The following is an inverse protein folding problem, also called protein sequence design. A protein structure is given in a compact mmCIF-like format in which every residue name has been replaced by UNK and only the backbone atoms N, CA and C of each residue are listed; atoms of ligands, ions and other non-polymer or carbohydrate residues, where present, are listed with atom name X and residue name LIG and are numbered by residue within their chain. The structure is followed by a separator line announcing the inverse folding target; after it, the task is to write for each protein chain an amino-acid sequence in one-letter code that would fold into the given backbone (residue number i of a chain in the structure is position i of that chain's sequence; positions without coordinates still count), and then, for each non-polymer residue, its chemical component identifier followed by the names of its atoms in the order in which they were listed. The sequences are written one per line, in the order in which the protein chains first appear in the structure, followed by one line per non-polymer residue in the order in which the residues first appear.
data_IF_518270933557
#
_entry.id   IF_518270933557
#
_cell.length_a   1.000
_cell.length_b   1.000
_cell.length_c   1.000
_cell.angle_alpha   90.00
_cell.angle_beta   90.00
_cell.angle_gamma   90.00
#
_symmetry.space_group_name_H-M   'P 1'
#
loop_
_entity.id
_entity.type
_entity.pdbx_description
1 polymer ?
#
# COMPACT_ATOMS: atom_id res chain seq x y z
N UNK A 1 -16.32 6.45 19.13
CA UNK A 1 -15.82 5.20 18.87
C UNK A 1 -14.62 4.90 18.21
N UNK A 2 -14.24 3.81 18.70
CA UNK A 2 -12.81 2.98 17.77
C UNK A 2 -13.23 2.78 16.23
N UNK A 3 -12.31 3.75 15.58
CA UNK A 3 -12.09 3.23 13.93
C UNK A 3 -11.79 2.28 13.79
N UNK A 4 -12.70 0.81 13.05
CA UNK A 4 -12.08 -0.24 12.74
C UNK A 4 -10.84 -0.28 11.84
N UNK A 5 -10.52 -1.55 12.30
CA UNK A 5 -9.32 -1.86 10.76
C UNK A 5 -9.47 -1.79 9.45
N UNK A 6 -9.17 -1.66 8.75
CA UNK A 6 -9.31 -2.32 6.99
C UNK A 6 -8.10 -2.59 6.46
N UNK A 7 -7.72 -3.95 6.66
CA UNK A 7 -6.23 -4.27 6.18
C UNK A 7 -6.33 -5.08 4.60
N UNK A 8 -5.48 -4.68 3.75
CA UNK A 8 -5.42 -4.82 2.41
C UNK A 8 -4.67 -5.68 1.96
N UNK A 9 -4.69 -6.77 1.50
CA UNK A 9 -3.71 -7.46 1.17
C UNK A 9 -3.35 -8.08 -0.14
N UNK A 10 -2.65 -7.47 -1.05
CA UNK A 10 -2.77 -7.63 -2.43
C UNK A 10 -1.20 -8.60 -2.47
N UNK A 11 -1.46 -9.33 -3.61
CA UNK A 11 0.01 -10.10 -4.03
C UNK A 11 -0.89 -11.04 -5.23
N UNK A 12 0.11 -11.28 -6.54
CA UNK A 12 0.11 -12.36 -7.11
C UNK A 12 -0.29 -13.61 -6.54
N UNK A 13 -0.62 -14.59 -7.63
CA UNK A 13 -0.89 -15.99 -7.08
C UNK A 13 0.57 -16.58 -6.63
N UNK A 14 0.64 -17.01 -5.70
CA UNK A 14 1.59 -18.56 -5.71
C UNK A 14 2.92 -17.51 -4.36
N UNK A 15 2.39 -16.52 -3.67
CA UNK A 15 3.38 -15.64 -3.09
C UNK A 15 3.31 -15.98 -1.49
N UNK A 16 2.03 -16.29 -1.32
CA UNK A 16 1.58 -16.72 0.42
C UNK A 16 0.69 -16.29 0.90
N UNK A 17 -0.11 -14.87 0.43
CA UNK A 17 -0.90 -13.87 0.93
C UNK A 17 -1.63 -14.33 1.73
N UNK A 18 -2.70 -15.99 1.60
CA UNK A 18 -3.53 -16.47 2.40
C UNK A 18 -3.25 -17.29 3.22
N UNK A 19 -1.85 -17.65 3.50
CA UNK A 19 -0.94 -18.19 4.82
C UNK A 19 -1.48 -16.69 5.92
N UNK A 20 -0.51 -15.77 5.41
CA UNK A 20 -0.06 -14.53 5.65
C UNK A 20 -1.40 -13.71 6.68
N UNK A 21 -2.42 -13.71 5.70
CA UNK A 21 -4.19 -13.01 6.09
C UNK A 21 -4.39 -13.76 7.06
N UNK A 22 -4.44 -15.18 7.09
CA UNK A 22 -5.05 -16.00 8.02
C UNK A 22 -4.58 -16.25 9.65
N UNK A 23 -2.84 -15.98 9.39
CA UNK A 23 -2.05 -15.87 10.62
C UNK A 23 -2.50 -14.71 11.21
N UNK A 24 -2.36 -13.78 10.17
CA UNK A 24 -2.71 -12.29 10.98
C UNK A 24 -3.94 -11.98 11.44
N UNK A 25 -4.94 -12.45 10.90
CA UNK A 25 -6.50 -12.18 11.37
C UNK A 25 -6.63 -13.65 12.32
N UNK A 26 -5.55 -14.26 12.52
CA UNK A 26 -5.37 -14.51 14.15
C UNK A 26 -5.00 -13.97 15.26
N UNK A 27 -3.63 -13.46 15.05
CA UNK A 27 -3.25 -12.89 15.77
C UNK A 27 -3.57 -11.66 15.91
N UNK A 28 -4.48 -10.62 15.22
CA UNK A 28 -5.44 -9.62 15.89
C UNK A 28 -7.21 -9.83 16.14
N UNK A 29 -7.32 -10.92 15.99
CA UNK A 29 -8.55 -11.70 16.83
C UNK A 29 -9.34 -10.54 15.97
N UNK A 30 -9.21 -10.93 14.25
CA UNK A 30 -10.06 -10.21 13.30
C UNK A 30 -11.19 -11.24 13.24
N UNK A 31 -12.05 -11.44 12.93
CA UNK A 31 -13.12 -12.34 12.63
C UNK A 31 -13.64 -12.41 10.90
N UNK A 32 -13.60 -11.08 10.51
CA UNK A 32 -13.84 -10.95 8.95
C UNK A 32 -12.76 -11.15 8.14
N UNK A 33 -11.87 -12.49 7.50
CA UNK A 33 -11.16 -12.03 6.56
C UNK A 33 -11.80 -12.80 5.17
N UNK A 34 -11.78 -12.05 3.98
CA UNK A 34 -12.83 -12.05 2.92
C UNK A 34 -11.49 -12.28 1.71
N UNK A 35 -11.76 -13.47 0.93
CA UNK A 35 -10.47 -13.25 -0.16
C UNK A 35 -11.77 -12.71 -1.54
N UNK A 36 -10.71 -12.21 -1.82
CA UNK A 36 -11.39 -11.46 -3.36
C UNK A 36 -11.94 -11.90 -4.30
N UNK A 37 -11.41 -13.23 -4.44
CA UNK A 37 -11.83 -14.50 -5.39
C UNK A 37 -13.83 -14.78 -5.19
N UNK A 38 -13.71 -15.24 -3.85
CA UNK A 38 -15.47 -15.13 -3.56
C UNK A 38 -15.85 -13.93 -3.88
N UNK A 39 -15.61 -12.43 -3.87
CA UNK A 39 -16.58 -11.33 -4.36
C UNK A 39 -16.49 -11.21 -5.75
N UNK A 40 -15.03 -11.88 -6.54
CA UNK A 40 -15.77 -12.03 -7.97
C UNK A 40 -16.35 -13.00 -8.35
N UNK A 41 -16.14 -14.14 -7.88
CA UNK A 41 -17.21 -15.52 -8.09
C UNK A 41 -18.74 -15.08 -7.80
N UNK A 42 -19.28 -14.01 -7.35
CA UNK A 42 -20.43 -13.11 -6.93
C UNK A 42 -20.87 -12.29 -7.86
N UNK A 43 -19.94 -11.32 -8.59
CA UNK A 43 -19.82 -10.67 -9.58
C UNK A 43 -20.00 -11.19 -10.78
N UNK A 44 -18.98 -12.45 -10.91
CA UNK A 44 -19.28 -13.21 -12.15
C UNK A 44 -20.79 -13.80 -11.89
N UNK A 45 -21.13 -14.20 -11.28
CA UNK A 45 -22.93 -14.72 -11.12
C UNK A 45 -24.01 -13.79 -11.82
N UNK A 46 -23.32 -12.49 -11.89
CA UNK A 46 -24.41 -11.46 -11.89
C UNK A 46 -24.47 -10.66 -13.42
N UNK A 47 -22.37 -10.58 -13.62
CA UNK A 47 -22.17 -10.31 -15.41
C UNK A 47 -22.13 -11.36 -16.11
N UNK A 48 -22.78 -11.63 -16.98
CA UNK A 48 -22.50 -12.28 -18.15
C UNK A 48 -21.17 -11.99 -18.70
N UNK A 49 -20.61 -13.39 -19.46
CA UNK A 49 -19.18 -13.21 -19.80
C UNK A 49 -19.46 -12.31 -21.33
N UNK A 50 -20.30 -12.20 -21.60
CA UNK A 50 -20.43 -11.50 -23.18
C UNK A 50 -20.27 -10.27 -23.12
N UNK A 51 -20.51 -9.86 -21.94
CA UNK A 51 -20.35 -8.21 -21.35
C UNK A 51 -19.43 -8.04 -20.86
N UNK A 52 -18.51 -8.72 -19.52
CA UNK A 52 -16.89 -8.49 -18.95
C UNK A 52 -16.04 -9.88 -19.31
N UNK A 53 -15.77 -10.08 -20.38
CA UNK A 53 -15.15 -11.39 -20.97
C UNK A 53 -13.85 -11.33 -19.62
N UNK A 54 -13.49 -10.54 -19.52
CA UNK A 54 -12.30 -10.65 -18.58
C UNK A 54 -12.41 -11.29 -17.11
N UNK A 55 -13.77 -10.67 -16.83
CA UNK A 55 -13.55 -11.12 -15.34
C UNK A 55 -14.18 -12.33 -15.27
N UNK A 56 -14.38 -13.06 -16.07
CA UNK A 56 -14.50 -14.76 -16.15
C UNK A 56 -13.43 -15.60 -16.74
N UNK A 57 -12.25 -14.86 -17.26
CA UNK A 57 -11.15 -15.32 -17.15
C UNK A 57 -10.36 -15.42 -15.91
N UNK A 58 -9.44 -16.59 -15.74
CA UNK A 58 -8.26 -15.84 -15.28
C UNK A 58 -7.44 -14.90 -14.69
N UNK A 59 -6.77 -14.44 -13.54
CA UNK A 59 -6.31 -12.66 -13.69
C UNK A 59 -5.20 -12.85 -15.22
N UNK A 60 -4.55 -13.73 -14.81
CA UNK A 60 -3.33 -14.34 -15.54
C UNK A 60 -3.45 -14.65 -17.24
N UNK A 61 -4.83 -14.50 -17.44
CA UNK A 61 -5.33 -14.47 -18.40
C UNK A 61 -6.21 -14.04 -19.26
N UNK A 62 -6.90 -12.89 -18.56
CA UNK A 62 -7.74 -12.03 -18.55
C UNK A 62 -7.11 -10.82 -20.09
N UNK A 63 -5.77 -10.83 -20.14
CA UNK A 63 -5.15 -10.29 -21.74
C UNK A 63 -6.34 -10.44 -22.57
N UNK A 64 -6.15 -12.02 -22.57
CA UNK A 64 -6.42 -12.79 -23.90
C UNK A 64 -8.24 -12.01 -24.32
N UNK A 65 -8.58 -11.36 -23.45
CA UNK A 65 -9.77 -10.85 -23.43
C UNK A 65 -9.94 -9.74 -24.24
N UNK A 66 -8.96 -8.71 -23.89
CA UNK A 66 -8.90 -7.09 -24.58
C UNK A 66 -9.28 -7.36 -26.14
N UNK A 67 -10.26 -6.68 -26.75
CA UNK A 67 -10.40 -6.24 -27.98
C UNK A 67 -9.18 -5.66 -28.83
N UNK A 68 -8.79 -4.22 -28.19
CA UNK A 68 -7.29 -3.34 -29.12
C UNK A 68 -5.95 -4.17 -28.32
N UNK A 69 -5.86 -5.40 -28.62
CA UNK A 69 -4.13 -5.58 -28.31
C UNK A 69 -2.81 -5.09 -28.62
N UNK A 70 -3.47 -4.39 -30.53
CA UNK A 70 -2.22 -3.85 -30.95
C UNK A 70 -1.92 -2.20 -30.33
N UNK A 71 -2.78 -1.97 -29.44
CA UNK A 71 -2.25 -0.36 -28.65
C UNK A 71 -0.94 -0.86 -27.35
N UNK A 72 -0.58 -1.34 -27.33
CA UNK A 72 0.08 -1.98 -25.65
C UNK A 72 1.66 -1.99 -26.52
N UNK A 73 2.80 -1.10 -26.19
CA UNK A 73 3.82 -1.47 -26.74
C UNK A 73 4.91 -2.85 -26.82
N UNK A 74 4.38 -3.68 -26.04
CA UNK A 74 4.77 -4.68 -25.00
C UNK A 74 3.71 -5.63 -24.59
N UNK A 75 4.64 -7.02 -24.54
CA UNK A 75 3.91 -8.34 -23.87
C UNK A 75 3.22 -7.78 -22.31
N UNK A 76 4.24 -7.56 -21.56
CA UNK A 76 3.81 -6.84 -19.80
C UNK A 76 2.73 -6.09 -19.97
N UNK A 77 2.96 -4.95 -20.77
CA UNK A 77 1.69 -4.15 -20.50
C UNK A 77 0.78 -4.54 -20.63
N UNK A 78 0.73 -5.20 -22.03
CA UNK A 78 -0.96 -6.16 -22.87
C UNK A 78 -1.28 -7.08 -21.08
N UNK A 79 -0.30 -7.93 -20.50
CA UNK A 79 -0.83 -8.84 -19.24
C UNK A 79 -1.44 -7.88 -18.67
N UNK A 80 -0.77 -6.96 -18.12
CA UNK A 80 -0.95 -5.53 -16.76
C UNK A 80 -2.35 -5.18 -17.33
N UNK A 81 -2.53 -4.69 -18.44
CA UNK A 81 -3.87 -3.63 -18.94
C UNK A 81 -4.81 -4.76 -18.63
N UNK A 82 -4.91 -6.19 -19.20
CA UNK A 82 -5.75 -7.25 -18.86
C UNK A 82 -6.19 -7.54 -17.28
N UNK A 83 -4.97 -7.73 -16.87
CA UNK A 83 -5.47 -7.52 -15.29
C UNK A 83 -5.61 -6.11 -14.79
N UNK A 84 -5.79 -5.27 -14.82
CA UNK A 84 -6.52 -3.97 -14.49
C UNK A 84 -7.86 -3.97 -14.68
N UNK A 85 -8.33 -4.59 -15.84
CA UNK A 85 -9.64 -4.93 -16.37
C UNK A 85 -10.27 -5.96 -15.75
N UNK A 86 -9.76 -6.92 -15.56
CA UNK A 86 -10.16 -7.92 -14.71
C UNK A 86 -10.21 -7.44 -12.96
N UNK A 87 -9.38 -6.86 -12.28
CA UNK A 87 -9.60 -6.07 -10.96
C UNK A 87 -10.52 -5.08 -11.32
N UNK A 88 -10.54 -4.25 -12.35
CA UNK A 88 -11.72 -3.06 -12.36
C UNK A 88 -13.06 -3.96 -12.04
N UNK A 89 -13.89 -5.16 -12.66
CA UNK A 89 -14.94 -5.63 -12.36
C UNK A 89 -15.49 -6.08 -11.16
N UNK A 90 -14.02 -6.18 -9.99
CA UNK A 90 -14.73 -6.88 -8.94
C UNK A 90 -14.36 -5.43 -7.64
N UNK A 91 -13.40 -4.39 -7.95
CA UNK A 91 -12.77 -3.72 -6.99
C UNK A 91 -14.43 -2.92 -6.59
N UNK A 92 -15.67 -1.98 -6.99
CA UNK A 92 -17.16 -1.81 -6.80
C UNK A 92 -17.39 -2.38 -5.75
N UNK A 93 -17.26 -3.90 -5.87
CA UNK A 93 -17.71 -4.78 -4.49
C UNK A 93 -17.42 -4.49 -3.48
N UNK A 94 -15.55 -5.49 -3.96
CA UNK A 94 -15.03 -4.80 -2.69
C UNK A 94 -15.13 -3.76 -1.79
N UNK A 95 -15.24 -2.29 -2.38
CA UNK A 95 -15.36 -1.01 -1.67
C UNK A 95 -16.67 -0.98 -1.43
N UNK A 96 -17.71 -1.88 -1.61
CA UNK A 96 -19.23 -1.82 -0.99
C UNK A 96 -18.94 -2.76 0.64
N UNK A 97 -18.13 -3.90 0.26
CA UNK A 97 -17.47 -4.77 1.58
C UNK A 97 -16.86 -3.88 2.69
N UNK A 98 -16.16 -3.27 2.20
CA UNK A 98 -14.94 -2.37 3.15
C UNK A 98 -15.99 -1.20 3.74
N UNK A 99 -16.77 -1.27 3.08
CA UNK A 99 -18.10 0.19 3.49
C UNK A 99 -18.72 -0.24 4.76
N UNK A 100 -19.29 -1.36 4.29
CA UNK A 100 -20.08 -2.25 5.37
C UNK A 100 -19.82 -2.67 6.48
N UNK A 101 -18.33 -3.23 6.70
CA UNK A 101 -17.31 -3.56 7.57
C UNK A 101 -17.06 -2.14 8.61
N UNK A 102 -16.87 -1.17 8.27
CA UNK A 102 -16.75 0.58 8.11
C UNK A 102 -17.94 0.67 9.45
N UNK A 103 -19.38 0.49 8.75
CA UNK A 103 -20.33 1.07 9.14
C UNK A 103 -20.84 0.08 10.36
N UNK A 104 -20.62 -1.26 10.49
CA UNK A 104 -20.79 -2.25 11.52
C UNK A 104 -20.06 -1.75 12.56
N UNK A 105 -19.18 -0.84 12.38
CA UNK A 105 -17.70 -1.10 13.24
C UNK A 105 -16.75 -2.48 13.52
N UNK A 106 -16.69 -2.85 12.32
CA UNK A 106 -16.27 -4.00 12.72
C UNK A 106 -14.85 -4.11 11.92
N UNK A 107 -13.85 -4.72 11.96
CA UNK A 107 -12.74 -5.24 12.34
C UNK A 107 -12.29 -5.95 10.36
N UNK A 108 -11.84 -5.63 9.49
CA UNK A 108 -12.18 -6.62 8.37
C UNK A 108 -10.20 -6.75 7.52
N UNK A 109 -10.50 -7.73 6.94
CA UNK A 109 -9.14 -8.28 6.32
C UNK A 109 -9.36 -8.91 5.00
N UNK A 110 -8.86 -8.09 3.83
CA UNK A 110 -9.48 -8.52 2.85
C UNK A 110 -7.65 -9.13 1.82
N UNK A 111 -8.27 -10.43 1.42
CA UNK A 111 -6.86 -10.86 0.51
C UNK A 111 -7.11 -11.09 -0.88
N UNK A 112 -6.46 -10.53 -1.61
CA UNK A 112 -6.35 -11.21 -2.88
C UNK A 112 -5.74 -10.76 -4.04
N UNK A 113 -5.48 -11.23 -5.27
CA UNK A 113 -5.20 -10.44 -6.75
C UNK A 113 -5.63 -9.14 -6.96
N UNK A 114 -7.47 -9.09 -6.71
CA UNK A 114 -7.96 -7.73 -6.98
C UNK A 114 -7.36 -6.50 -6.29
N UNK A 115 -6.58 -6.60 -4.94
CA UNK A 115 -6.34 -5.30 -4.46
C UNK A 115 -5.15 -4.91 -5.19
N UNK A 116 -5.72 -3.66 -5.94
CA UNK A 116 -4.83 -3.03 -6.80
C UNK A 116 -4.20 -1.58 -6.29
N UNK A 117 -3.65 -0.86 -5.92
CA UNK A 117 -3.06 0.40 -5.62
C UNK A 117 -3.26 1.38 -6.87
N UNK A 118 -4.12 2.10 -6.52
CA UNK A 118 -4.52 3.39 -7.51
C UNK A 118 -5.99 2.82 -8.35
N UNK A 119 -6.20 1.90 -8.34
CA UNK A 119 -7.98 1.15 -8.85
C UNK A 119 -8.56 1.51 -7.46
N UNK A 120 -8.31 0.97 -6.33
CA UNK A 120 -9.27 1.15 -5.64
C UNK A 120 -8.80 2.65 -4.42
N UNK A 121 -10.73 3.26 -4.75
CA UNK A 121 -10.35 4.47 -4.01
C UNK A 121 -10.39 4.33 -2.54
N UNK A 122 -8.98 3.49 -1.70
CA UNK A 122 -9.21 4.03 -0.32
C UNK A 122 -9.32 5.20 0.81
N UNK A 123 -8.98 6.24 -0.27
CA UNK A 123 -8.82 7.37 0.53
C UNK A 123 -10.14 8.12 1.33
N UNK A 124 -11.13 7.73 0.43
CA UNK A 124 -12.78 8.04 0.92
C UNK A 124 -12.93 6.87 2.38
N UNK A 125 -12.28 6.35 3.11
CA UNK A 125 -11.98 5.64 3.96
C UNK A 125 -11.47 5.69 5.67
N UNK A 126 -10.15 6.99 5.37
CA UNK A 126 -9.68 7.39 6.27
C UNK A 126 -10.20 8.09 7.49
N UNK A 127 -10.92 9.03 6.86
CA UNK A 127 -12.05 9.59 7.88
C UNK A 127 -12.69 8.72 9.12
N UNK A 128 -13.12 7.16 8.63
CA UNK A 128 -14.01 6.68 9.11
C UNK A 128 -13.09 5.44 10.01
N UNK A 129 -12.19 4.61 9.16
CA UNK A 129 -11.49 3.97 9.66
C UNK A 129 -9.87 3.86 9.42
N UNK A 130 -9.12 2.72 10.17
CA UNK A 130 -7.42 2.56 10.07
C UNK A 130 -7.31 1.97 8.95
N UNK A 131 -7.00 1.97 7.98
CA UNK A 131 -6.74 1.50 6.37
C UNK A 131 -5.17 0.58 6.50
N UNK A 132 -4.86 -0.46 6.15
CA UNK A 132 -3.80 -0.40 6.01
C UNK A 132 -3.32 -1.15 4.59
N UNK A 133 -3.03 -0.71 3.31
CA UNK A 133 -2.84 -1.47 2.16
C UNK A 133 -1.51 -1.79 1.89
N UNK A 134 -1.14 -3.35 2.06
CA UNK A 134 0.17 -4.71 1.70
C UNK A 134 0.33 -4.53 0.82
N UNK A 135 1.40 -4.70 -0.03
CA UNK A 135 1.69 -5.67 -1.50
C UNK A 135 2.58 -6.49 -0.99
N UNK A 136 2.34 -7.90 -0.83
CA UNK A 136 3.02 -8.87 -0.89
C UNK A 136 4.26 -9.33 -2.11
N UNK A 137 5.80 -9.13 -1.77
CA UNK A 137 6.31 -9.30 -2.65
C UNK A 137 7.04 -10.51 -2.58
N UNK A 138 7.85 -11.07 -3.57
CA UNK A 138 8.45 -12.22 -3.50
C UNK A 138 10.00 -11.82 -4.73
N UNK A 139 10.52 -12.48 -4.54
CA UNK A 139 11.97 -12.83 -5.74
C UNK A 139 11.45 -13.72 -6.37
N UNK A 140 11.69 -13.92 -7.75
CA UNK A 140 11.35 -15.11 -8.71
C UNK A 140 11.56 -16.78 -8.46
N UNK A 141 13.12 -17.00 -7.75
CA UNK A 141 12.95 -18.01 -7.56
C UNK A 141 11.95 -18.68 -6.55
N UNK A 142 12.03 -17.72 -5.24
CA UNK A 142 10.90 -18.14 -4.36
C UNK A 142 9.78 -18.27 -4.66
N UNK A 143 9.04 -17.15 -5.38
CA UNK A 143 7.98 -17.31 -6.30
C UNK A 143 7.29 -18.29 -7.38
N UNK A 144 8.69 -18.79 -7.80
CA UNK A 144 8.27 -19.86 -8.61
C UNK A 144 8.55 -21.28 -7.62
N UNK A 145 8.80 -21.36 -6.82
CA UNK A 145 9.14 -22.77 -6.07
C UNK A 145 7.58 -23.06 -5.14
N UNK A 146 7.30 -21.53 -4.64
CA UNK A 146 5.91 -21.76 -3.87
C UNK A 146 4.48 -21.60 -5.22
N UNK A 147 4.74 -21.25 -6.33
CA UNK A 147 3.82 -21.63 -7.28
C UNK A 147 3.85 -22.84 -7.98
N UNK A 148 4.80 -23.24 -7.86
CA UNK A 148 5.01 -24.94 -8.43
C UNK A 148 4.47 -26.18 -7.15
N UNK A 149 4.72 -25.53 -5.79
CA UNK A 149 4.18 -26.33 -4.55
C UNK A 149 2.71 -26.19 -4.63
N UNK A 150 1.71 -24.82 -5.02
CA UNK A 150 0.82 -24.77 -5.30
C UNK A 150 -0.03 -25.06 -5.98
N UNK A 151 0.68 -25.33 -7.35
CA UNK A 151 0.05 -26.37 -8.03
C UNK A 151 0.07 -27.80 -8.10
N UNK A 152 0.90 -28.25 -7.77
CA UNK A 152 0.94 -29.86 -7.09
C UNK A 152 -0.51 -29.80 -5.94
N UNK A 153 -0.47 -29.16 -5.36
CA UNK A 153 -1.45 -29.40 -3.89
C UNK A 153 -2.62 -29.16 -4.72
N UNK A 154 -2.88 -28.36 -5.14
CA UNK A 154 -4.65 -28.12 -5.59
C UNK A 154 -4.99 -29.41 -6.63
N UNK A 155 -4.26 -30.14 -7.43
CA UNK A 155 -4.34 -30.75 -8.24
C UNK A 155 -4.80 -30.48 -9.58
N UNK A 156 -5.05 -29.25 -9.94
CA UNK A 156 -4.94 -28.43 -11.13
C UNK A 156 -4.04 -28.78 -12.05
N UNK A 157 -4.42 -29.99 -12.77
CA UNK A 157 -3.64 -29.99 -13.82
C UNK A 157 -2.67 -29.31 -14.65
N UNK A 158 -1.26 -28.93 -14.78
CA UNK A 158 -0.25 -28.68 -15.40
C UNK A 158 -0.12 -27.73 -15.92
N UNK A 159 -1.52 -27.16 -16.16
CA UNK A 159 -1.76 -25.60 -17.17
C UNK A 159 -1.43 -24.51 -16.84
N UNK A 160 -1.58 -24.50 -15.58
CA UNK A 160 -1.23 -23.11 -14.46
C UNK A 160 0.31 -22.99 -14.16
N UNK A 161 0.77 -24.00 -14.45
CA UNK A 161 2.02 -23.85 -14.31
C UNK A 161 3.03 -23.25 -15.92
N UNK A 162 2.08 -23.20 -17.07
CA UNK A 162 2.46 -21.92 -18.02
C UNK A 162 1.97 -20.77 -18.07
N UNK A 163 1.35 -20.55 -17.32
CA UNK A 163 1.36 -19.15 -16.81
C UNK A 163 2.06 -18.56 -15.91
N UNK A 164 3.43 -19.00 -15.33
CA UNK A 164 4.05 -18.49 -14.39
C UNK A 164 4.95 -16.76 -15.14
N UNK A 165 5.03 -16.64 -16.11
CA UNK A 165 5.60 -15.51 -16.82
C UNK A 165 4.44 -14.45 -16.96
N UNK A 166 3.19 -14.76 -17.05
CA UNK A 166 2.03 -13.83 -16.49
C UNK A 166 1.88 -13.85 -14.54
N UNK A 167 1.68 -14.33 -14.30
CA UNK A 167 1.96 -14.37 -13.10
C UNK A 167 2.98 -13.53 -12.07
N UNK A 168 4.06 -13.35 -12.78
CA UNK A 168 5.48 -12.98 -12.68
C UNK A 168 5.03 -11.13 -13.14
N UNK A 169 4.70 -10.67 -14.21
CA UNK A 169 4.07 -9.85 -14.56
C UNK A 169 3.30 -9.33 -13.77
N UNK A 170 2.29 -9.38 -13.37
CA UNK A 170 1.29 -9.38 -13.15
C UNK A 170 1.81 -8.87 -10.87
N UNK A 171 2.62 -9.89 -10.55
CA UNK A 171 3.69 -9.29 -9.41
C UNK A 171 4.28 -8.40 -9.45
N UNK A 172 5.11 -7.89 -10.89
CA UNK A 172 5.77 -6.63 -11.10
C UNK A 172 4.67 -5.64 -11.04
N UNK A 173 3.57 -5.47 -11.87
CA UNK A 173 2.65 -4.47 -11.93
C UNK A 173 2.16 -4.34 -10.75
N UNK A 174 1.63 -4.96 -9.58
CA UNK A 174 1.54 -4.96 -8.49
C UNK A 174 2.33 -3.98 -7.58
N UNK A 175 3.63 -4.57 -7.43
CA UNK A 175 4.74 -3.66 -7.23
C UNK A 175 4.77 -2.29 -7.47
N UNK A 176 4.60 -2.24 -8.71
CA UNK A 176 5.08 -0.66 -9.61
C UNK A 176 3.64 0.09 -9.09
N UNK A 177 2.45 -0.48 -9.12
CA UNK A 177 1.40 0.19 -8.78
C UNK A 177 1.61 0.55 -7.18
N UNK A 178 1.89 -0.06 -6.58
CA UNK A 178 1.97 0.49 -4.98
C UNK A 178 3.33 1.05 -4.85
N UNK A 179 4.36 1.06 -5.27
CA UNK A 179 5.20 2.63 -5.37
C UNK A 179 4.70 3.29 -5.87
N UNK A 180 3.92 3.86 -7.13
CA UNK A 180 3.42 4.64 -7.59
C UNK A 180 2.41 5.19 -6.28
N UNK A 181 1.72 4.69 -5.82
CA UNK A 181 0.75 5.05 -4.51
C UNK A 181 0.66 5.00 -3.53
N UNK A 182 2.24 4.60 -3.49
CA UNK A 182 2.40 4.78 -1.59
C UNK A 182 1.83 3.72 -1.06
N UNK A 183 1.74 2.47 -1.18
CA UNK A 183 1.15 1.04 -0.61
C UNK A 183 2.57 0.60 0.29
N UNK A 184 1.98 0.00 1.40
CA UNK A 184 3.39 -0.58 1.66
C UNK A 184 3.52 -2.13 1.37
N UNK A 185 4.88 -2.14 0.55
CA UNK A 185 5.46 -3.78 -0.12
C UNK A 185 6.17 -4.19 1.05
N UNK A 186 5.98 -5.77 0.90
CA UNK A 186 6.28 -6.07 2.02
C UNK A 186 6.91 -7.31 1.51
N UNK A 187 8.32 -7.96 1.64
CA UNK A 187 9.01 -8.85 1.12
C UNK A 187 8.81 -9.92 1.91
N UNK A 188 7.96 -11.08 1.45
CA UNK A 188 7.46 -12.33 1.68
C UNK A 188 8.53 -13.41 2.18
N UNK A 189 9.01 -13.84 3.25
CA UNK A 189 10.51 -14.48 3.76
C UNK A 189 9.67 -15.85 4.36
N UNK A 190 9.79 -15.89 5.58
CA UNK A 190 8.94 -16.96 6.39
C UNK A 190 8.41 -16.10 7.09
N UNK A 191 7.08 -16.97 7.47
CA UNK A 191 5.81 -16.36 8.10
C UNK A 191 5.68 -15.34 9.07
N UNK A 192 6.74 -16.06 10.06
CA UNK A 192 6.81 -15.49 11.24
C UNK A 192 7.51 -13.31 10.98
N UNK A 193 8.28 -13.70 10.21
CA UNK A 193 9.31 -12.47 9.76
C UNK A 193 8.08 -11.15 9.28
N UNK A 194 7.48 -12.28 7.89
CA UNK A 194 6.79 -11.28 7.24
C UNK A 194 5.62 -11.28 8.02
N UNK A 195 4.77 -11.61 9.04
CA UNK A 195 3.51 -11.23 9.95
C UNK A 195 4.62 -10.02 11.44
N UNK A 196 5.61 -10.24 11.83
CA UNK A 196 6.56 -9.13 12.53
C UNK A 196 6.33 -8.13 11.47
N UNK A 197 6.69 -8.01 10.37
CA UNK A 197 6.41 -6.28 9.57
C UNK A 197 5.26 -5.88 9.45
N UNK A 198 4.30 -7.17 9.08
CA UNK A 198 3.32 -6.49 9.09
C UNK A 198 2.39 -5.64 10.61
N UNK A 199 2.44 -6.50 11.53
CA UNK A 199 2.02 -6.06 12.71
C UNK A 199 2.15 -4.54 13.04
N UNK A 200 4.44 -4.88 12.80
CA UNK A 200 4.95 -3.25 13.20
C UNK A 200 4.47 -2.28 12.55
N UNK A 201 3.71 -2.61 11.54
CA UNK A 201 3.31 -1.31 10.79
C UNK A 201 1.84 -1.24 11.41
N UNK A 202 0.73 -2.37 11.69
CA UNK A 202 -0.56 -1.91 12.18
C UNK A 202 -0.39 -1.24 13.35
N UNK A 203 0.84 -1.83 14.26
CA UNK A 203 0.23 -1.83 15.61
C UNK A 203 1.29 0.00 15.84
N UNK A 204 1.74 0.99 15.01
CA UNK A 204 2.45 1.80 14.78
C UNK A 204 1.22 3.31 15.13
N UNK A 205 1.58 3.79 16.29
CA UNK A 205 0.87 5.05 16.90
C UNK A 205 1.35 6.27 15.88
N UNK A 206 0.71 6.89 15.24
CA UNK A 206 1.05 8.02 14.57
C UNK A 206 0.41 9.18 15.13
N UNK A 207 1.12 10.85 15.00
CA UNK A 207 0.13 11.67 15.42
C UNK A 207 0.81 12.76 14.50
N UNK A 208 0.34 13.57 13.94
CA UNK A 208 0.10 14.68 13.26
C UNK A 208 1.08 16.03 13.81
N UNK A 209 2.00 16.52 13.78
CA UNK A 209 2.89 17.12 14.20
C UNK A 209 2.87 18.44 13.01
N UNK A 210 2.98 19.53 13.56
CA UNK A 210 3.00 21.10 12.65
C UNK A 210 4.20 21.16 13.20
N UNK A 211 5.38 21.47 11.94
CA UNK A 211 6.92 22.21 12.15
C UNK A 211 7.15 23.47 11.86
N UNK A 212 7.93 23.72 11.78
CA UNK A 212 8.73 24.77 11.39
C UNK A 212 10.03 24.99 10.67
N UNK A 213 10.65 23.99 10.70
CA UNK A 213 11.86 23.57 10.20
C UNK A 213 12.43 24.60 9.12
N UNK A 214 13.22 24.92 8.76
CA UNK A 214 13.52 25.27 7.32
C UNK A 214 14.21 23.71 6.33
N UNK A 215 14.40 24.09 5.19
CA UNK A 215 14.80 23.40 4.26
C UNK A 215 16.39 22.92 4.66
N UNK A 216 17.21 23.80 5.42
CA UNK A 216 18.56 23.26 5.36
C UNK A 216 18.64 22.37 6.72
N UNK A 217 17.31 22.60 7.93
CA UNK A 217 17.37 21.73 9.23
C UNK A 217 16.59 20.43 8.82
N UNK A 218 15.76 20.52 7.68
CA UNK A 218 15.16 19.08 7.77
C UNK A 218 15.80 17.71 7.72
N UNK A 219 17.22 18.14 7.60
CA UNK A 219 17.60 16.52 7.83
C UNK A 219 18.21 16.54 9.26
N UNK A 220 18.27 17.01 10.18
CA UNK A 220 17.80 17.10 11.53
C UNK A 220 16.77 16.24 12.02
N UNK A 221 15.83 16.86 11.41
CA UNK A 221 14.49 16.56 11.52
C UNK A 221 13.97 15.07 11.29
N UNK A 222 14.33 14.80 10.23
CA UNK A 222 14.25 13.45 9.42
C UNK A 222 15.34 12.61 10.52
N UNK A 223 16.48 12.90 11.28
CA UNK A 223 17.08 12.26 12.01
C UNK A 223 16.80 11.93 13.00
N UNK A 224 15.82 13.03 13.79
CA UNK A 224 15.06 13.03 14.61
C UNK A 224 14.01 11.47 14.82
N UNK A 225 13.11 11.87 13.69
CA UNK A 225 11.98 10.89 13.33
C UNK A 225 12.48 9.25 12.96
N UNK A 226 13.29 9.36 12.47
CA UNK A 226 13.73 8.24 11.18
C UNK A 226 14.91 7.34 12.01
N UNK A 227 15.74 8.14 12.53
CA UNK A 227 17.24 7.31 12.75
C UNK A 227 17.11 6.74 14.05
N UNK A 228 16.15 7.63 15.15
CA UNK A 228 16.62 7.46 16.70
C UNK A 228 15.60 6.19 17.50
N UNK A 229 14.43 5.91 16.43
CA UNK A 229 13.33 5.15 16.84
C UNK A 229 12.02 4.38 15.74
N UNK A 230 13.10 3.53 14.96
CA UNK A 230 12.45 2.64 14.20
C UNK A 230 11.05 3.78 13.87
N UNK A 231 10.79 4.85 13.40
CA UNK A 231 9.22 5.46 13.00
C UNK A 231 9.62 6.18 11.68
N UNK A 232 8.36 6.32 11.28
CA UNK A 232 8.40 6.72 9.68
C UNK A 232 7.48 8.40 9.78
N UNK A 233 7.60 8.77 8.61
CA UNK A 233 7.40 9.95 7.78
C UNK A 233 5.93 9.33 6.94
N UNK A 234 4.77 9.47 7.42
CA UNK A 234 3.76 8.75 6.16
C UNK A 234 3.51 9.71 5.41
N UNK A 235 2.72 11.32 5.86
CA UNK A 235 2.38 12.02 5.24
C UNK A 235 3.25 13.69 5.60
N UNK A 236 3.06 13.99 4.49
CA UNK A 236 3.08 15.70 5.03
C UNK A 236 2.28 16.84 4.07
N UNK A 237 1.77 17.43 4.95
CA UNK A 237 0.75 18.66 4.12
C UNK A 237 1.10 19.79 4.22
N UNK A 238 1.05 20.75 3.09
CA UNK A 238 1.60 21.97 3.02
C UNK A 238 0.46 22.88 2.87
N UNK A 239 0.43 23.49 4.01
CA UNK A 239 -1.30 24.70 3.96
C UNK A 239 -0.66 25.77 3.22
N UNK A 240 -1.00 26.08 2.59
CA UNK A 240 -0.66 27.45 1.19
C UNK A 240 -1.77 28.10 1.33
N UNK A 241 -1.05 29.45 2.24
CA UNK A 241 -2.24 30.37 2.24
C UNK A 241 -3.05 30.68 0.95
N UNK A 242 -4.69 30.94 0.69
CA UNK A 242 -5.38 31.35 -0.07
C UNK A 242 -5.84 30.18 -1.04
N UNK A 243 -5.40 29.03 -0.86
CA UNK A 243 -6.03 27.61 -1.31
C UNK A 243 -7.02 27.32 -0.01
N UNK A 244 -8.07 26.39 -0.54
CA UNK A 244 -9.12 25.64 0.03
C UNK A 244 -8.46 24.02 0.21
N UNK A 245 -8.00 23.61 -0.47
CA UNK A 245 -6.99 22.52 -0.82
C UNK A 245 -5.38 22.88 -0.04
N UNK A 246 -4.68 21.44 0.44
CA UNK A 246 -3.54 21.50 0.67
C UNK A 246 -2.90 20.80 -0.17
N UNK A 247 -1.72 21.20 -0.58
CA UNK A 247 -0.53 20.43 -1.22
C UNK A 247 -0.62 19.09 -0.24
N UNK A 248 -1.01 17.78 -0.49
CA UNK A 248 -0.45 16.53 0.11
C UNK A 248 0.18 16.10 -0.52
N UNK A 249 1.42 15.46 0.24
CA UNK A 249 2.67 14.20 -0.13
C UNK A 249 2.79 13.15 0.50
N UNK A 250 2.05 12.62 -0.17
CA UNK A 250 1.79 10.72 0.94
C UNK A 250 3.31 10.36 0.72
N UNK A 251 3.63 10.19 1.28
CA UNK A 251 5.63 9.46 1.40
C UNK A 251 5.51 8.52 2.83
N UNK A 252 5.72 6.79 2.13
CA UNK A 252 5.95 6.26 3.47
C UNK A 252 7.65 6.35 4.09
N UNK A 253 8.14 7.00 4.66
CA UNK A 253 9.51 6.91 4.53
C UNK A 253 9.73 5.77 6.06
N UNK A 254 10.06 5.00 5.51
CA UNK A 254 10.08 4.41 6.68
C UNK A 254 11.81 3.42 7.06
N UNK A 255 12.95 4.17 5.93
CA UNK A 255 14.20 3.43 5.98
C UNK A 255 14.80 4.69 6.18
N UNK A 256 16.16 4.52 6.71
CA UNK A 256 16.83 5.56 6.82
C UNK A 256 17.92 5.88 5.87
N UNK A 257 18.14 4.87 4.99
CA UNK A 257 18.47 4.65 3.78
C UNK A 257 18.09 5.57 2.68
N UNK A 258 16.39 5.37 2.73
CA UNK A 258 15.33 6.21 1.60
C UNK A 258 15.61 7.36 2.05
N UNK A 259 15.65 7.62 3.29
CA UNK A 259 15.39 8.77 3.63
C UNK A 259 16.76 9.92 3.17
N UNK A 260 17.62 8.77 3.60
CA UNK A 260 19.57 9.79 3.52
C UNK A 260 19.46 10.09 1.65
N UNK A 261 19.07 9.41 1.43
CA UNK A 261 19.26 8.97 -0.33
C UNK A 261 18.00 10.84 -0.60
N UNK A 262 17.03 10.56 -0.58
CA UNK A 262 16.43 11.75 -0.45
C UNK A 262 16.79 13.11 0.03
N UNK A 263 17.26 12.77 0.73
CA UNK A 263 18.30 14.27 1.82
C UNK A 263 19.10 14.47 1.02
N UNK A 264 20.27 13.64 0.68
CA UNK A 264 21.33 13.78 -0.22
C UNK A 264 21.05 14.40 -2.11
N UNK A 265 19.60 13.84 -2.16
CA UNK A 265 19.31 14.37 -3.57
C UNK A 265 18.75 16.15 -3.37
N UNK A 266 18.45 16.42 -2.64
CA UNK A 266 18.16 17.85 -2.63
C UNK A 266 19.14 18.51 -2.04
N UNK A 267 20.06 17.90 -1.18
CA UNK A 267 21.61 19.02 -1.08
C UNK A 267 22.26 19.02 -2.06
N UNK A 268 22.45 18.22 -3.08
CA UNK A 268 23.36 18.10 -4.23
C UNK A 268 22.93 18.85 -5.51
N UNK A 269 21.36 19.40 -5.34
CA UNK A 269 20.73 20.00 -6.56
C UNK A 269 20.04 21.32 -6.46
N UNK A 270 20.99 22.44 -6.43
CA UNK A 270 20.90 23.51 -5.94
C UNK A 270 19.19 23.87 -6.60
N UNK A 271 18.91 23.49 -7.87
CA UNK A 271 17.25 24.03 -8.20
C UNK A 271 16.27 22.87 -7.32
N UNK A 272 16.27 22.13 -7.15
CA UNK A 272 15.19 21.34 -6.57
C UNK A 272 15.08 22.12 -4.84
N UNK A 273 16.32 22.46 -4.39
CA UNK A 273 16.69 22.70 -2.97
C UNK A 273 15.91 24.19 -3.21
N UNK A 274 15.78 25.27 -4.19
CA UNK A 274 15.53 26.54 -4.41
C UNK A 274 13.75 26.28 -4.53
N UNK A 275 13.46 25.09 -5.04
CA UNK A 275 12.20 24.85 -5.49
C UNK A 275 11.20 24.56 -4.08
N UNK A 276 12.07 23.83 -3.56
CA UNK A 276 11.62 23.48 -1.77
C UNK A 276 11.48 24.31 -0.88
N UNK A 277 12.50 25.14 -0.90
CA UNK A 277 12.47 26.93 -0.09
C UNK A 277 11.63 27.82 -0.48
N UNK A 278 11.03 27.47 -2.18
CA UNK A 278 9.95 28.50 -2.53
C UNK A 278 8.52 27.80 -1.45
N UNK A 279 8.59 26.64 -1.77
CA UNK A 279 7.51 25.83 -1.16
C UNK A 279 7.28 26.01 0.70
N UNK A 280 8.56 26.21 1.14
CA UNK A 280 8.57 26.31 2.88
C UNK A 280 7.84 27.80 3.41
N UNK A 281 8.12 28.48 1.98
CA UNK A 281 8.47 30.50 2.31
C UNK A 281 6.71 30.04 2.17
N UNK A 282 5.94 29.35 1.68
CA UNK A 282 4.30 29.91 1.29
C UNK A 282 3.63 28.90 2.18
N UNK A 283 4.28 28.44 3.43
CA UNK A 283 3.54 27.70 4.12
C UNK A 283 3.73 27.77 5.71
N UNK A 284 2.80 28.95 6.36
CA UNK A 284 3.21 29.21 7.97
C UNK A 284 4.33 27.87 8.90
N UNK A 285 3.44 26.83 8.51
CA UNK A 285 3.87 25.31 8.83
C UNK A 285 3.65 23.97 8.10
N UNK A 286 4.02 23.16 8.30
CA UNK A 286 4.06 21.73 7.45
C UNK A 286 3.69 20.87 8.40
N UNK A 287 2.32 20.22 8.29
CA UNK A 287 1.67 19.19 9.50
C UNK A 287 2.29 17.87 8.37
N UNK A 288 3.17 17.11 9.60
CA UNK A 288 3.81 15.77 9.17
C UNK A 288 3.09 14.57 10.12
N UNK A 289 2.69 13.77 9.57
CA UNK A 289 2.43 12.57 10.34
C UNK A 289 3.43 11.51 10.39
N UNK A 290 3.52 11.32 12.08
CA UNK A 290 5.01 10.79 12.92
C UNK A 290 4.49 9.30 13.23
N UNK A 291 5.09 8.74 12.79
CA UNK A 291 4.02 6.97 12.98
C UNK A 291 5.19 6.18 13.50
N UNK A 292 5.11 5.62 15.31
CA UNK A 292 6.33 5.29 16.06
C UNK A 292 5.43 3.81 16.43
N UNK A 293 6.33 2.79 16.54
CA UNK A 293 5.92 1.80 17.27
C UNK A 293 5.39 1.71 18.53
N UNK A 294 5.21 2.31 19.19
CA UNK A 294 4.62 2.59 20.22
C UNK A 294 4.20 4.12 20.82
N UNK A 295 3.67 4.51 21.99
CA UNK A 295 3.15 5.73 22.23
C UNK A 295 4.59 6.34 23.18
N UNK A 296 5.09 5.25 23.50
CA UNK A 296 6.14 5.78 24.34
C UNK A 296 7.61 6.70 23.27
N UNK A 297 7.77 5.69 22.55
CA UNK A 297 8.57 6.56 21.31
C UNK A 297 8.08 7.37 20.55
N UNK A 298 7.12 7.63 20.19
CA UNK A 298 5.81 8.62 19.40
C UNK A 298 6.22 9.98 20.46
N UNK A 299 5.84 9.97 21.78
CA UNK A 299 6.12 10.99 22.67
C UNK A 299 7.46 11.42 22.64
N UNK A 300 8.36 10.35 22.78
CA UNK A 300 10.00 10.96 22.86
C UNK A 300 10.35 11.87 21.30
N UNK A 301 9.96 11.13 19.90
CA UNK A 301 10.27 12.02 19.27
C UNK A 301 9.16 13.22 19.38
N UNK A 302 8.64 13.33 19.92
CA UNK A 302 7.53 14.69 19.67
C UNK A 302 8.39 15.63 20.51
N UNK A 303 8.98 15.21 22.08
CA UNK A 303 9.77 15.72 22.78
C UNK A 303 11.03 16.37 22.43
N UNK A 304 11.97 15.79 21.79
CA UNK A 304 13.07 16.06 21.07
C UNK A 304 12.77 16.93 20.04
N UNK A 305 11.64 16.89 18.80
CA UNK A 305 11.31 18.07 18.32
C UNK A 305 10.85 19.61 18.85
N UNK A 306 10.08 19.04 20.04
CA UNK A 306 9.64 20.44 20.65
C UNK A 306 10.74 21.03 21.44
N UNK A 307 11.65 20.16 21.85
CA UNK A 307 13.19 20.92 22.34
C UNK A 307 13.93 21.71 21.34
N UNK A 308 13.97 21.10 20.40
CA UNK A 308 15.10 21.39 19.07
C UNK A 308 13.98 22.86 18.38
N UNK A 309 12.99 23.06 19.15
CA UNK A 309 12.23 24.54 18.42
C UNK A 309 11.66 24.41 17.09
N UNK A 310 11.10 22.93 16.44
CA UNK A 310 11.09 22.52 15.01
C UNK A 310 9.35 22.66 15.60
N UNK A 311 8.46 22.34 16.61
CA UNK A 311 7.05 22.14 17.10
C UNK A 311 6.35 23.82 16.86
N UNK A 312 5.91 23.77 16.25
CA UNK A 312 4.88 25.00 15.99
C UNK A 312 3.07 24.35 16.91
N UNK A 313 3.20 25.01 17.90
CA UNK A 313 2.32 25.10 19.07
C UNK A 313 1.28 26.28 18.54
N UNK A 314 0.01 25.32 18.21
CA UNK A 314 -1.17 27.30 17.80
C UNK A 314 -1.72 27.39 19.05
#
# INVERSE_FOLDING_TARGET
MRKPYVILIGSASGIGKSTIAAELAKQLNIKHLIESDFIRAVVRGIIGKEYAPALHNSSYEAYKSLRNKSKYDNYDELVSAGFDEHASYVIPALEKVIQRAITDYDDIIIEGVHLVPGLIDIEQFYEDANIYFFILSSDEEAHKERFVKRAIQIHRGGKQLEFFTENRIIHNHLISQAEKFNATIVKTENINNTLSKLLKTIKQTCKTVCLTNSVDELEEVVDIIIKQNNSSITKIVYKLGGFKDSLVKTTNISDSDEATKFIKSINENKDKKEDLNKLYALSKYRKFTICAPDDDSLNNIIEELTKRGFVYNE
#
